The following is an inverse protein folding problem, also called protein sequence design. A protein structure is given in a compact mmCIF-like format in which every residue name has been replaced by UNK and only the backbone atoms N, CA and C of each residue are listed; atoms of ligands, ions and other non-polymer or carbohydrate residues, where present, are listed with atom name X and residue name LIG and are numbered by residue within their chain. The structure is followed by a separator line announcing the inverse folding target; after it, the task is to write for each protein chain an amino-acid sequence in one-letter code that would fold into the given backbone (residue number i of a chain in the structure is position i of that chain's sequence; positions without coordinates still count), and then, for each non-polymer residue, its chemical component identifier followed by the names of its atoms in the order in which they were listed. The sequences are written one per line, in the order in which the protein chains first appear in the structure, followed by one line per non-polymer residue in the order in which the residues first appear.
data_IF_478350810045
#
_entry.id   IF_478350810045
#
_cell.length_a   1.000
_cell.length_b   1.000
_cell.length_c   1.000
_cell.angle_alpha   90.00
_cell.angle_beta   90.00
_cell.angle_gamma   90.00
#
_symmetry.space_group_name_H-M   'P 1'
#
loop_
_entity.id
_entity.type
_entity.pdbx_description
1 polymer ?
#
# COMPACT_ATOMS: atom_id res chain seq x y z
N UNK A 1 -24.87 20.72 17.28
CA UNK A 1 -23.60 20.85 17.85
C UNK A 1 -23.06 20.00 17.03
N UNK A 2 -22.70 20.40 16.38
CA UNK A 2 -21.48 19.74 15.37
C UNK A 2 -20.92 18.89 16.32
N UNK A 3 -20.92 17.52 15.95
CA UNK A 3 -20.41 17.17 16.98
C UNK A 3 -18.91 17.34 16.08
N UNK A 4 -18.35 16.78 16.60
CA UNK A 4 -17.02 16.99 16.56
C UNK A 4 -16.46 15.72 15.76
N UNK A 5 -16.29 15.66 14.89
CA UNK A 5 -15.72 14.45 14.23
C UNK A 5 -14.09 14.80 14.82
N UNK A 6 -13.92 15.08 15.53
CA UNK A 6 -12.42 14.78 15.64
C UNK A 6 -11.74 13.96 15.56
N UNK A 7 -12.76 12.84 15.91
CA UNK A 7 -12.05 11.63 15.79
C UNK A 7 -12.09 10.77 14.85
N UNK A 8 -13.25 11.50 13.89
CA UNK A 8 -12.64 10.74 12.85
C UNK A 8 -11.44 10.87 12.50
N UNK A 9 -10.80 10.02 11.63
CA UNK A 9 -9.81 9.42 11.28
C UNK A 9 -10.22 9.64 9.46
N UNK A 10 -9.64 10.31 8.76
CA UNK A 10 -10.11 10.40 7.47
C UNK A 10 -8.84 9.67 6.95
N UNK A 11 -8.86 7.75 7.11
CA UNK A 11 -7.74 7.24 6.81
C UNK A 11 -8.24 6.91 5.41
N UNK A 12 -7.07 6.81 3.97
CA UNK A 12 -6.82 7.05 3.09
C UNK A 12 -6.32 5.08 2.51
N UNK A 13 -6.79 4.35 2.31
CA UNK A 13 -6.23 2.90 1.84
C UNK A 13 -5.78 2.62 0.47
N UNK A 14 -4.64 2.33 0.06
CA UNK A 14 -4.35 1.59 -0.64
C UNK A 14 -4.20 0.02 -0.80
N UNK A 15 -4.30 -0.44 -2.14
CA UNK A 15 -4.01 -1.69 -2.04
C UNK A 15 -4.12 -2.03 -3.60
N UNK A 16 -2.41 -2.50 -3.60
CA UNK A 16 -2.00 -2.96 -4.26
C UNK A 16 -1.79 -4.33 -4.94
N UNK A 17 -1.93 -4.82 -6.01
CA UNK A 17 -2.26 -6.56 -6.29
C UNK A 17 -0.55 -6.58 -7.22
N UNK A 18 -0.29 -7.19 -7.62
CA UNK A 18 0.84 -8.00 -7.73
C UNK A 18 0.94 -8.98 -8.13
N UNK A 19 0.88 -9.71 -9.54
CA UNK A 19 0.85 -11.15 -10.37
C UNK A 19 2.63 -11.15 -10.27
N UNK A 20 3.70 -11.96 -10.39
CA UNK A 20 4.63 -12.16 -10.65
C UNK A 20 4.95 -13.16 -11.30
N UNK A 21 5.69 -12.82 -12.84
CA UNK A 21 6.23 -13.70 -12.96
C UNK A 21 7.67 -14.72 -13.04
N UNK A 22 8.16 -13.67 -11.92
CA UNK A 22 9.48 -14.24 -10.87
C UNK A 22 8.95 -14.20 -9.56
N UNK A 23 8.23 -15.07 -8.93
CA UNK A 23 8.00 -14.43 -7.40
C UNK A 23 9.28 -14.67 -6.24
N UNK A 24 10.48 -15.10 -6.55
CA UNK A 24 11.35 -15.65 -5.93
C UNK A 24 12.13 -13.80 -5.68
N UNK A 25 12.30 -13.41 -6.97
CA UNK A 25 12.35 -11.97 -7.42
C UNK A 25 11.92 -10.81 -6.96
N UNK A 26 10.53 -11.06 -7.03
CA UNK A 26 9.42 -10.07 -6.62
C UNK A 26 9.60 -10.13 -4.90
N UNK A 27 9.52 -10.91 -4.36
CA UNK A 27 8.95 -10.68 -2.81
C UNK A 27 9.91 -10.02 -2.44
N UNK A 28 11.45 -9.94 -2.30
CA UNK A 28 12.36 -8.78 -1.81
C UNK A 28 12.23 -7.57 -2.52
N UNK A 29 11.81 -7.37 -3.59
CA UNK A 29 11.42 -5.92 -3.92
C UNK A 29 10.47 -5.84 -3.14
N UNK A 30 9.14 -5.99 -2.78
CA UNK A 30 8.19 -5.94 -2.69
C UNK A 30 8.60 -5.42 -0.57
N UNK A 31 9.23 -6.74 -0.02
CA UNK A 31 9.63 -6.60 1.11
C UNK A 31 10.48 -5.05 1.66
N UNK A 32 11.05 -4.70 0.96
CA UNK A 32 11.91 -3.65 1.05
C UNK A 32 11.53 -2.40 0.69
N UNK A 33 10.22 -2.46 -0.13
CA UNK A 33 8.98 -1.63 -0.58
C UNK A 33 8.12 -1.36 1.25
N UNK A 34 8.22 -2.27 1.64
CA UNK A 34 7.13 -2.28 2.76
C UNK A 34 8.29 -1.55 4.08
N UNK A 35 9.50 -1.51 4.20
CA UNK A 35 10.26 -1.39 5.04
C UNK A 35 10.58 0.13 5.31
N UNK A 36 10.47 0.57 3.77
CA UNK A 36 11.16 1.76 4.10
C UNK A 36 9.61 3.09 4.21
N UNK A 37 8.74 1.79 3.22
CA UNK A 37 7.11 2.57 3.32
C UNK A 37 6.91 2.80 4.92
N UNK A 38 7.27 1.87 5.57
CA UNK A 38 6.80 2.14 7.39
C UNK A 38 7.65 3.31 7.69
N UNK A 39 8.82 3.67 7.38
CA UNK A 39 9.61 4.85 7.88
C UNK A 39 9.19 6.06 8.13
N UNK A 40 8.05 6.61 6.78
CA UNK A 40 7.47 7.53 6.68
C UNK A 40 6.24 7.50 7.64
N UNK A 41 6.22 9.16 8.31
CA UNK A 41 5.36 9.15 9.69
C UNK A 41 3.85 9.28 9.31
N UNK A 42 3.67 9.46 8.39
CA UNK A 42 2.32 9.23 7.64
C UNK A 42 1.36 8.16 7.19
N UNK A 43 2.22 7.00 7.25
CA UNK A 43 1.96 6.00 7.09
C UNK A 43 1.20 5.42 8.50
N UNK A 44 0.03 4.86 8.18
CA UNK A 44 -0.48 4.15 9.50
C UNK A 44 -0.26 2.56 9.83
N UNK A 45 0.01 2.08 8.36
CA UNK A 45 0.33 0.50 8.24
C UNK A 45 0.50 0.26 6.71
N UNK A 46 1.30 -0.60 6.42
CA UNK A 46 1.46 -1.30 5.01
C UNK A 46 1.69 -3.15 5.79
N UNK A 47 1.06 -3.67 5.12
CA UNK A 47 1.03 -4.79 5.26
C UNK A 47 1.55 -5.92 3.69
N UNK A 48 2.44 -6.61 3.65
CA UNK A 48 2.48 -7.29 2.44
C UNK A 48 1.72 -8.85 2.81
N UNK A 49 0.69 -9.17 1.72
CA UNK A 49 0.36 -10.70 1.73
C UNK A 49 0.65 -11.30 0.86
N UNK A 50 0.61 -12.83 1.08
CA UNK A 50 0.52 -13.52 -0.01
C UNK A 50 -0.41 -14.57 0.08
N UNK A 51 -0.88 -14.66 -1.62
CA UNK A 51 -2.04 -14.95 -1.86
C UNK A 51 -2.05 -16.51 -1.39
N UNK A 52 -3.25 -17.33 -0.90
CA UNK A 52 -3.12 -19.01 -0.80
C UNK A 52 -4.04 -19.76 -1.57
N UNK A 53 -4.38 -19.20 -2.35
CA UNK A 53 -4.81 -19.69 -3.51
C UNK A 53 -4.37 -19.35 -5.39
N UNK A 54 -3.51 -17.99 -5.27
CA UNK A 54 -2.66 -17.62 -6.74
C UNK A 54 -1.90 -17.67 -6.40
N UNK A 55 -0.51 -18.49 -6.33
CA UNK A 55 0.47 -18.65 -6.55
C UNK A 55 1.60 -17.42 -7.25
N UNK A 56 2.00 -16.48 -6.35
CA UNK A 56 2.93 -15.84 -7.46
C UNK A 56 2.03 -14.50 -6.87
N UNK A 57 1.00 -14.11 -6.44
CA UNK A 57 0.15 -12.94 -6.27
C UNK A 57 0.31 -12.63 -4.77
N UNK A 58 0.60 -11.67 -5.03
CA UNK A 58 0.92 -10.60 -3.47
C UNK A 58 -0.14 -9.45 -3.65
N UNK A 59 -0.46 -9.25 -2.22
CA UNK A 59 -0.93 -7.80 -1.92
C UNK A 59 -0.57 -6.96 -1.17
N UNK A 60 -0.04 -5.74 -1.34
CA UNK A 60 -0.07 -4.34 -0.39
C UNK A 60 -1.07 -3.67 0.03
N UNK A 61 -1.21 -3.67 1.17
CA UNK A 61 -2.55 -2.64 2.07
C UNK A 61 -1.70 -2.12 2.45
N UNK A 62 -2.05 -0.30 2.19
CA UNK A 62 -1.89 0.66 3.29
C UNK A 62 -2.43 1.44 3.69
N UNK A 63 -2.54 1.98 4.60
CA UNK A 63 -3.00 2.83 5.29
C UNK A 63 -2.38 4.51 5.73
N UNK A 64 -2.66 5.44 5.27
CA UNK A 64 -2.35 6.70 5.39
C UNK A 64 -3.37 7.91 6.10
N UNK A 65 -2.52 8.73 6.97
CA UNK A 65 -3.17 9.68 7.53
C UNK A 65 -4.28 10.48 7.00
N UNK A 66 -3.93 10.60 5.34
CA UNK A 66 -4.83 11.43 4.71
C UNK A 66 -4.95 11.07 3.00
N UNK A 67 -5.38 11.97 2.40
CA UNK A 67 -5.53 11.56 0.57
C UNK A 67 -3.93 12.92 0.33
N UNK A 68 -3.72 13.68 0.69
CA UNK A 68 -2.73 13.97 0.42
C UNK A 68 -1.23 13.54 0.96
N UNK A 69 -1.43 12.90 2.18
CA UNK A 69 -0.10 12.16 2.12
C UNK A 69 0.11 10.84 1.21
N UNK A 70 -0.79 10.14 1.07
CA UNK A 70 -0.78 9.23 0.28
C UNK A 70 -0.67 9.93 -1.21
N UNK A 71 -0.94 10.55 -2.15
CA UNK A 71 -0.36 11.46 -2.85
C UNK A 71 0.94 11.48 -2.81
N UNK A 72 1.42 12.05 -2.25
CA UNK A 72 3.33 12.45 -1.91
C UNK A 72 4.00 11.47 -2.00
N UNK A 73 2.99 10.21 -1.32
CA UNK A 73 3.84 9.32 -1.00
C UNK A 73 3.91 8.54 -3.00
N UNK A 74 2.64 8.53 -3.13
CA UNK A 74 3.37 7.91 -5.01
C UNK A 74 3.92 9.16 -5.74
N UNK A 75 4.56 10.20 -5.39
CA UNK A 75 5.49 11.03 -6.17
C UNK A 75 6.83 10.56 -5.29
N UNK A 76 7.01 9.67 -4.19
CA UNK A 76 8.13 9.55 -3.51
C UNK A 76 9.40 8.45 -4.69
N UNK A 77 10.33 9.05 -3.79
CA UNK A 77 11.31 8.27 -4.42
C UNK A 77 11.22 6.71 -3.99
N UNK A 78 10.99 6.04 -2.75
CA UNK A 78 10.60 4.86 -2.42
C UNK A 78 9.91 4.27 -3.76
N UNK A 79 8.46 4.92 -3.97
CA UNK A 79 7.24 4.23 -5.25
C UNK A 79 8.33 4.26 -6.41
N UNK A 80 8.55 5.03 -6.58
CA UNK A 80 9.41 5.13 -7.65
C UNK A 80 10.76 4.28 -7.82
N UNK A 81 11.52 3.94 -7.07
CA UNK A 81 12.10 2.87 -6.71
C UNK A 81 11.50 1.13 -6.62
N UNK A 82 10.33 1.01 -6.32
CA UNK A 82 10.16 -0.03 -6.37
C UNK A 82 9.12 -0.17 -7.25
N UNK A 83 8.71 0.61 -8.26
CA UNK A 83 8.40 0.09 -9.54
C UNK A 83 9.00 0.08 -10.77
N UNK A 84 10.26 0.79 -10.41
CA UNK A 84 11.26 0.64 -11.24
C UNK A 84 12.26 -0.78 -11.44
N UNK A 85 12.05 -1.36 -9.89
CA UNK A 85 12.73 -2.61 -9.17
C UNK A 85 11.26 -3.70 -9.68
N UNK A 86 10.43 -3.64 -9.97
CA UNK A 86 9.41 -4.45 -10.52
C UNK A 86 9.40 -4.96 -12.00
N UNK A 87 10.51 -4.33 -13.02
CA UNK A 87 10.57 -4.12 -14.36
C UNK A 87 11.10 -5.63 -14.86
N UNK A 88 10.27 -6.60 -15.47
CA UNK A 88 10.48 -7.56 -15.74
C UNK A 88 9.47 -8.88 -14.73
N UNK A 89 9.50 -8.43 -13.60
CA UNK A 89 9.57 -9.46 -12.44
C UNK A 89 7.64 -9.69 -12.79
N UNK A 90 7.06 -8.88 -13.23
CA UNK A 90 5.50 -8.80 -13.11
C UNK A 90 4.81 -9.58 -14.36
N UNK A 91 3.56 -10.54 -14.25
CA UNK A 91 3.45 -11.20 -15.27
C UNK A 91 2.04 -9.66 -15.86
N UNK A 92 2.11 -9.26 -15.61
CA UNK A 92 0.80 -7.70 -16.30
C UNK A 92 1.23 -6.50 -15.10
N UNK A 93 0.73 -5.64 -15.23
CA UNK A 93 0.53 -4.46 -14.55
C UNK A 93 -0.37 -4.44 -13.28
N UNK A 94 0.12 -4.01 -12.02
CA UNK A 94 -0.47 -4.14 -10.89
C UNK A 94 -1.61 -3.35 -11.14
N UNK A 95 -2.92 -3.86 -10.08
CA UNK A 95 -3.72 -3.67 -9.49
C UNK A 95 -4.03 -2.43 -8.90
N UNK A 96 -3.68 -1.24 -8.73
CA UNK A 96 -3.85 -0.30 -7.46
C UNK A 96 -5.26 0.49 -7.34
N UNK A 97 -5.59 0.21 -6.05
CA UNK A 97 -6.94 0.87 -5.43
C UNK A 97 -6.83 1.31 -4.63
N UNK A 98 -7.66 2.73 -4.87
CA UNK A 98 -7.78 3.89 -3.27
C UNK A 98 -8.85 3.52 -2.96
N UNK A 99 -9.21 3.74 -1.26
CA UNK A 99 -10.00 3.66 -0.42
C UNK A 99 -10.23 4.62 0.74
N UNK A 100 -11.43 5.15 0.59
CA UNK A 100 -11.59 5.93 1.96
C UNK A 100 -11.92 4.77 3.14
N UNK A 101 -11.83 5.32 4.37
CA UNK A 101 -11.93 4.58 5.63
C UNK A 101 -13.12 5.40 6.51
N UNK A 102 -13.67 5.29 5.79
CA UNK A 102 -15.02 6.78 6.60
C UNK A 102 -15.46 5.88 8.40
N UNK A 103 -15.23 4.57 8.47
CA UNK A 103 -15.39 3.93 9.90
C UNK A 103 -14.14 3.73 9.90
N UNK A 104 -13.04 4.08 10.26
CA UNK A 104 -12.14 3.00 10.62
C UNK A 104 -11.75 3.29 11.79
N UNK A 105 -11.97 4.30 12.33
CA UNK A 105 -11.86 5.52 13.72
C UNK A 105 -12.84 3.97 14.63
N UNK A 106 -14.02 3.92 13.73
CA UNK A 106 -15.16 3.11 14.82
C UNK A 106 -14.77 1.49 15.05
N UNK A 107 -13.86 1.07 14.49
CA UNK A 107 -13.98 -0.08 14.57
C UNK A 107 -12.70 -0.68 15.51
N UNK A 108 -13.43 -0.35 16.57
CA UNK A 108 -12.57 -0.38 18.15
C UNK A 108 -13.69 -1.10 19.15
#
# INVERSE_FOLDING_TARGET
MAAPPRHEVELTSVTMRFDAADPGSLLPVLAKYVVLTRMDPACRNVDLCASVTAPGRYLLIQKWDSPDAQREHFDSATMIEMAEACRGLLSGPPDIDLWDGPSAHDLR
#
